data_IF_472880232050
#
_entry.id   IF_472880232050
#
_cell.length_a   1.000
_cell.length_b   1.000
_cell.length_c   1.000
_cell.angle_alpha   90.00
_cell.angle_beta   90.00
_cell.angle_gamma   90.00
#
_symmetry.space_group_name_H-M   'P 1'
#
loop_
_entity.id
_entity.type
_entity.pdbx_description
1 polymer ?
#
# COMPACT_ATOMS: atom_id res chain seq x y z
N UNK A 1 5.15 -6.99 -22.15
CA UNK A 1 5.17 -6.39 -20.48
C UNK A 1 5.44 -4.75 -20.54
N UNK A 2 3.77 -4.82 -19.87
CA UNK A 2 3.58 -2.84 -19.58
C UNK A 2 3.70 -2.38 -18.78
N UNK A 3 4.67 -1.29 -19.02
CA UNK A 3 4.85 -0.39 -17.88
C UNK A 3 3.47 0.40 -17.56
N UNK A 4 3.23 0.16 -15.94
CA UNK A 4 2.55 1.11 -15.02
C UNK A 4 2.57 2.31 -14.86
N UNK A 5 3.95 2.83 -14.38
CA UNK A 5 4.25 4.25 -14.06
C UNK A 5 5.48 4.02 -13.36
N UNK A 6 5.69 5.75 -12.30
CA UNK A 6 6.92 5.66 -11.68
C UNK A 6 5.99 5.57 -10.27
N UNK A 7 7.26 5.23 -9.23
CA UNK A 7 6.60 4.98 -7.80
C UNK A 7 6.73 6.95 -7.72
N UNK A 8 5.59 7.57 -7.22
CA UNK A 8 5.21 8.79 -7.01
C UNK A 8 5.57 9.05 -5.18
N UNK A 9 5.11 7.77 -4.26
CA UNK A 9 5.24 7.91 -3.26
C UNK A 9 5.35 6.46 -2.35
N UNK A 10 6.51 6.76 -1.21
CA UNK A 10 6.53 5.77 -0.72
C UNK A 10 6.42 6.18 0.73
N UNK A 11 5.79 4.88 1.45
CA UNK A 11 5.50 5.64 3.05
C UNK A 11 5.27 4.15 3.68
N UNK A 12 5.39 4.59 5.00
CA UNK A 12 5.29 3.31 5.71
C UNK A 12 4.49 3.31 7.02
N UNK A 13 4.30 2.60 7.69
CA UNK A 13 3.15 3.23 8.97
C UNK A 13 3.71 2.62 10.12
N UNK A 14 4.30 3.59 11.03
CA UNK A 14 4.59 3.26 12.55
C UNK A 14 3.84 2.81 13.26
N UNK A 15 2.93 2.36 13.35
CA UNK A 15 2.05 1.46 13.81
C UNK A 15 0.29 1.12 13.12
N UNK A 16 -0.21 0.49 13.42
CA UNK A 16 -1.04 0.32 12.81
C UNK A 16 -2.05 1.13 12.57
N UNK A 17 -2.92 1.46 11.26
CA UNK A 17 -3.39 2.18 10.81
C UNK A 17 -5.01 2.26 11.78
N UNK A 18 -5.42 1.33 11.64
CA UNK A 18 -6.52 1.15 13.34
C UNK A 18 -5.87 1.36 14.71
N UNK A 19 -6.50 2.24 15.10
CA UNK A 19 -6.12 2.61 16.39
C UNK A 19 -6.85 1.73 17.00
N UNK A 20 -6.09 1.81 18.63
CA UNK A 20 -6.90 0.85 19.82
C UNK A 20 -8.21 0.85 20.09
N UNK A 21 -8.66 2.01 19.92
CA UNK A 21 -10.58 2.42 20.16
C UNK A 21 -10.65 2.20 18.80
N UNK A 22 -10.33 1.22 17.81
CA UNK A 22 -10.92 0.94 16.34
C UNK A 22 -11.28 2.33 14.93
N UNK A 23 -11.08 3.21 15.23
CA UNK A 23 -10.78 4.27 14.55
C UNK A 23 -9.48 4.35 13.53
N UNK A 24 -9.89 4.88 12.50
CA UNK A 24 -8.75 4.92 11.25
C UNK A 24 -7.73 6.12 11.56
N UNK A 25 -6.48 5.96 11.46
CA UNK A 25 -5.13 7.14 12.34
C UNK A 25 -4.25 7.07 10.81
N UNK A 26 -4.65 7.89 10.20
CA UNK A 26 -3.80 8.08 9.01
C UNK A 26 -2.81 9.05 9.15
N UNK A 27 -2.55 9.62 11.05
CA UNK A 27 -1.15 10.52 11.09
C UNK A 27 0.15 9.96 11.56
N UNK A 28 -0.24 7.86 11.47
CA UNK A 28 0.79 7.06 11.83
C UNK A 28 1.39 6.91 10.26
N UNK A 29 0.89 7.50 9.27
CA UNK A 29 1.51 7.23 7.70
C UNK A 29 3.05 8.08 7.68
N UNK A 30 3.96 7.53 6.92
CA UNK A 30 5.15 8.49 7.45
C UNK A 30 5.68 7.95 5.72
N UNK A 31 5.85 9.48 5.24
CA UNK A 31 6.21 9.50 3.41
C UNK A 31 7.87 9.66 3.56
N UNK A 32 8.74 9.03 2.75
CA UNK A 32 9.77 8.67 2.61
C UNK A 32 10.24 8.94 1.70
N UNK A 33 11.66 8.92 0.94
CA UNK A 33 11.80 9.24 -0.21
C UNK A 33 12.56 8.16 -0.64
N UNK A 34 13.44 7.24 0.09
CA UNK A 34 13.83 5.69 -0.22
C UNK A 34 13.27 5.11 0.59
N UNK A 35 13.06 3.62 0.63
CA UNK A 35 12.94 2.52 1.50
C UNK A 35 13.65 1.27 1.34
N UNK A 36 14.33 0.40 2.41
CA UNK A 36 15.32 -0.92 2.29
C UNK A 36 13.70 -2.23 2.09
N UNK A 37 13.81 -2.22 0.81
CA UNK A 37 12.53 -3.39 0.66
C UNK A 37 13.60 -5.59 1.21
N UNK A 38 13.21 -6.28 2.03
CA UNK A 38 13.68 -7.77 2.76
C UNK A 38 12.61 -8.05 2.38
N UNK A 39 12.67 -9.58 2.34
CA UNK A 39 12.09 -10.60 2.47
C UNK A 39 11.26 -10.11 3.67
N UNK A 40 11.48 -9.67 4.55
CA UNK A 40 10.71 -9.61 6.06
C UNK A 40 9.26 -8.24 5.60
N UNK A 41 10.22 -7.82 5.01
CA UNK A 41 8.98 -5.99 4.60
C UNK A 41 9.59 -4.92 4.45
N UNK A 42 9.26 -3.96 4.07
CA UNK A 42 9.44 -3.19 4.23
C UNK A 42 10.43 -1.87 5.32
N UNK A 43 11.41 -1.27 4.88
CA UNK A 43 12.00 -0.06 5.88
C UNK A 43 12.52 1.03 5.34
N UNK A 44 11.44 2.17 6.03
CA UNK A 44 11.64 3.59 5.17
C UNK A 44 12.41 4.23 6.03
N UNK A 45 13.09 5.02 5.19
CA UNK A 45 14.35 5.57 5.78
C UNK A 45 14.09 7.34 5.26
N UNK A 46 14.72 7.86 6.42
CA UNK A 46 14.24 9.46 6.57
C UNK A 46 14.82 10.52 7.50
N UNK A 47 15.84 10.81 7.01
CA UNK A 47 16.91 11.73 7.78
C UNK A 47 17.50 10.71 8.23
N UNK A 48 17.85 9.84 7.83
CA UNK A 48 19.13 8.73 8.10
C UNK A 48 18.25 7.81 9.64
N UNK A 49 16.96 8.09 9.72
CA UNK A 49 16.16 7.41 10.48
C UNK A 49 15.49 6.09 9.89
N UNK A 50 15.88 4.83 10.54
CA UNK A 50 15.33 3.99 9.76
C UNK A 50 14.01 3.44 10.63
N UNK A 51 12.70 3.48 9.68
CA UNK A 51 11.34 3.10 10.28
C UNK A 51 10.86 2.19 9.83
N UNK A 52 10.56 1.17 10.65
CA UNK A 52 9.94 -0.42 10.59
C UNK A 52 8.45 -0.14 10.14
N UNK A 53 8.13 -0.71 9.24
CA UNK A 53 6.56 -0.53 8.64
C UNK A 53 6.15 -1.52 9.13
N UNK A 54 5.05 -0.88 9.91
CA UNK A 54 3.67 -2.01 10.56
C UNK A 54 3.56 -3.78 10.34
N UNK A 55 3.81 -3.97 8.98
CA UNK A 55 3.44 -4.87 8.57
C UNK A 55 4.99 -6.13 7.88
N UNK A 56 6.29 -5.29 8.36
CA UNK A 56 7.10 -6.35 8.74
C UNK A 56 7.07 -7.03 9.64
N UNK A 57 7.91 -8.31 9.86
CA UNK A 57 7.70 -9.51 10.02
C UNK A 57 8.67 -8.78 11.73
N UNK A 58 9.29 -8.15 11.40
CA UNK A 58 10.65 -8.42 12.99
C UNK A 58 9.52 -6.61 13.56
N UNK A 59 8.36 -6.06 13.17
CA UNK A 59 7.59 -5.38 13.99
C UNK A 59 7.07 -5.85 15.16
N UNK A 60 6.72 -5.01 16.21
CA UNK A 60 6.49 -5.62 17.34
C UNK A 60 5.20 -5.62 17.40
N UNK A 61 3.88 -4.92 16.51
CA UNK A 61 2.70 -5.34 16.03
C UNK A 61 2.19 -6.04 14.83
N UNK A 62 3.31 -6.69 13.82
CA UNK A 62 3.23 -7.35 13.11
C UNK A 62 1.87 -8.57 13.62
N UNK A 63 0.89 -8.66 12.59
CA UNK A 63 0.37 -9.71 12.57
C UNK A 63 0.15 -10.76 11.32
N UNK A 64 1.27 -11.60 10.94
CA UNK A 64 0.95 -12.20 9.73
C UNK A 64 2.29 -12.57 9.40
N UNK A 65 3.35 -12.72 9.96
CA UNK A 65 4.85 -13.29 9.40
C UNK A 65 5.16 -12.59 8.17
N UNK A 66 4.94 -11.44 7.98
CA UNK A 66 5.29 -10.75 6.74
C UNK A 66 4.36 -11.43 5.66
N UNK A 67 3.52 -11.90 5.96
CA UNK A 67 2.55 -11.65 5.07
C UNK A 67 1.55 -10.49 4.23
N UNK A 68 1.92 -9.66 4.56
CA UNK A 68 1.58 -8.51 4.23
C UNK A 68 2.50 -7.47 4.17
N UNK A 69 3.84 -8.15 3.95
CA UNK A 69 5.36 -7.50 3.91
C UNK A 69 5.09 -5.88 2.82
N UNK A 70 4.47 -6.09 2.13
CA UNK A 70 4.60 -4.92 0.77
C UNK A 70 2.83 -4.77 0.38
N UNK A 71 2.81 -3.43 0.01
CA UNK A 71 1.22 -2.97 -0.71
C UNK A 71 1.34 -2.13 -1.60
N UNK A 72 0.61 -2.22 -2.60
CA UNK A 72 1.03 -1.47 -3.93
C UNK A 72 -0.61 -0.68 -4.26
N UNK A 73 -0.26 0.70 -4.32
CA UNK A 73 -1.63 1.54 -4.59
C UNK A 73 -1.37 2.29 -6.09
N UNK A 74 -2.25 2.58 -7.14
CA UNK A 74 -2.37 3.24 -7.91
C UNK A 74 -2.74 4.51 -8.01
N UNK A 75 -1.91 5.64 -8.98
CA UNK A 75 -3.16 6.98 -8.96
C UNK A 75 -4.34 6.95 -9.34
N UNK A 76 -4.69 5.91 -10.05
CA UNK A 76 -6.35 5.85 -11.01
C UNK A 76 -7.28 5.80 -10.04
N UNK A 77 -6.67 4.49 -8.77
CA UNK A 77 -7.58 4.28 -7.75
C UNK A 77 -8.01 5.26 -6.68
N UNK A 78 -6.76 6.25 -6.57
CA UNK A 78 -7.31 7.53 -5.54
C UNK A 78 -8.00 8.73 -6.13
N UNK A 79 -7.90 8.30 -7.97
CA UNK A 79 -8.60 9.44 -8.60
C UNK A 79 -10.21 9.11 -8.35
N UNK A 80 -10.22 7.63 -8.68
CA UNK A 80 -11.86 6.80 -9.09
C UNK A 80 -12.66 6.98 -7.13
N UNK A 81 -10.94 6.87 -6.04
CA UNK A 81 -12.13 7.30 -4.56
C UNK A 81 -12.09 8.40 -4.45
N UNK A 82 -11.25 9.14 -5.12
CA UNK A 82 -11.90 10.99 -4.77
C UNK A 82 -13.06 11.61 -5.33
N UNK A 83 -13.37 11.10 -6.82
CA UNK A 83 -14.74 11.10 -7.45
C UNK A 83 -15.51 10.54 -6.53
N UNK A 84 -15.56 9.67 -5.74
CA UNK A 84 -16.67 8.72 -4.45
C UNK A 84 -16.69 9.87 -3.30
N UNK A 85 -15.37 9.84 -2.72
CA UNK A 85 -15.76 10.23 -1.51
C UNK A 85 -15.13 11.86 -1.04
N UNK A 86 -14.53 12.22 -1.99
CA UNK A 86 -14.37 14.15 -2.24
C UNK A 86 -13.01 14.22 -1.75
N UNK A 87 -12.22 14.99 -0.50
CA UNK A 87 -11.42 15.80 -0.26
C UNK A 87 -10.85 15.00 0.80
N UNK A 88 -11.18 13.87 1.25
CA UNK A 88 -10.47 13.36 2.41
C UNK A 88 -9.80 12.54 1.46
N UNK A 89 -9.92 11.84 0.33
CA UNK A 89 -9.10 11.51 -0.13
C UNK A 89 -8.12 11.76 -0.75
N UNK A 90 -6.26 11.75 -0.23
CA UNK A 90 -5.52 12.02 -0.69
C UNK A 90 -4.29 11.00 -0.86
N UNK A 91 -3.55 11.23 -1.61
CA UNK A 91 -2.08 10.27 -2.57
C UNK A 91 -1.43 9.68 -1.30
N UNK A 92 -1.70 8.00 -0.73
CA UNK A 92 -1.18 7.26 0.06
C UNK A 92 -2.23 7.22 1.34
N UNK A 93 -3.16 8.19 1.61
CA UNK A 93 -4.43 7.53 2.90
C UNK A 93 -5.21 6.47 3.30
N UNK A 94 -4.63 5.62 1.72
CA UNK A 94 -5.26 4.09 2.38
C UNK A 94 -4.37 3.20 3.04
N UNK A 95 -2.77 3.51 2.75
CA UNK A 95 -2.12 3.35 3.71
C UNK A 95 -0.97 2.08 2.88
N UNK A 96 -1.02 2.44 1.29
CA UNK A 96 -0.10 1.20 0.93
C UNK A 96 1.57 1.90 0.93
N UNK A 97 1.86 0.69 0.60
CA UNK A 97 3.87 1.12 1.21
C UNK A 97 4.37 1.90 -0.11
N UNK A 98 3.66 1.99 -1.50
CA UNK A 98 4.07 2.04 -2.68
C UNK A 98 3.07 2.26 -3.37
N UNK A 99 3.35 3.67 -3.40
CA UNK A 99 1.87 4.60 -4.89
C UNK A 99 2.36 5.03 -5.57
N UNK A 100 1.83 4.45 -7.22
CA UNK A 100 2.04 4.20 -8.37
C UNK A 100 1.70 5.63 -9.58
N UNK A 101 2.55 6.25 -10.23
CA UNK A 101 1.78 6.91 -11.09
C UNK A 101 1.55 6.15 -12.55
N UNK A 102 0.20 5.62 -11.95
CA UNK A 102 -0.76 4.53 -12.89
C UNK A 102 -1.60 4.79 -13.11
N UNK A 103 -2.75 4.11 -14.08
CA UNK A 103 -3.66 3.65 -13.97
C UNK A 103 -4.77 2.93 -13.19
N UNK A 104 -5.78 2.85 -12.62
CA UNK A 104 -6.64 2.03 -12.08
C UNK A 104 -6.11 0.94 -12.51
N UNK A 105 -5.60 -0.14 -12.04
CA UNK A 105 -5.20 -1.81 -12.31
C UNK A 105 -6.41 -2.47 -11.89
N UNK A 106 -7.24 -3.84 -12.80
CA UNK A 106 -7.75 -4.87 -12.00
C UNK A 106 -6.46 -6.10 -11.71
N UNK A 107 -7.34 -6.87 -11.19
CA UNK A 107 -6.55 -7.96 -10.53
C UNK A 107 -6.15 -8.76 -11.70
N UNK A 108 -7.09 -9.19 -12.76
CA UNK A 108 -6.63 -9.55 -13.92
C UNK A 108 -5.61 -8.78 -14.84
N UNK A 109 -5.39 -7.64 -14.40
CA UNK A 109 -4.34 -7.31 -15.56
C UNK A 109 -2.58 -7.44 -14.61
N UNK A 110 -3.06 -7.90 -13.26
CA UNK A 110 -1.56 -8.51 -12.53
C UNK A 110 -1.09 -10.05 -12.24
N UNK A 111 -1.41 -10.47 -13.01
CA UNK A 111 -1.54 -12.07 -13.28
C UNK A 111 0.13 -12.49 -13.50
N UNK A 112 0.36 -11.85 -13.80
CA UNK A 112 2.15 -12.07 -14.02
C UNK A 112 2.92 -11.39 -12.62
N UNK A 113 1.96 -11.15 -11.65
CA UNK A 113 2.82 -10.14 -10.92
C UNK A 113 3.26 -8.90 -10.84
N UNK A 114 4.04 -8.23 -10.33
CA UNK A 114 4.56 -6.46 -10.41
C UNK A 114 6.25 -6.83 -10.33
N UNK A 115 6.72 -6.08 -11.25
CA UNK A 115 8.29 -5.74 -10.78
C UNK A 115 8.96 -4.29 -11.00
N UNK A 116 9.36 -4.17 -9.68
CA UNK A 116 9.84 -2.50 -10.49
C UNK A 116 11.31 -2.59 -10.41
N UNK A 117 12.08 -1.86 -11.05
CA UNK A 117 12.92 -1.92 -11.91
C UNK A 117 13.28 0.01 -11.38
N UNK A 118 14.46 -0.71 -10.09
CA UNK A 118 15.15 0.66 -9.74
C UNK A 118 16.16 1.50 -11.05
N UNK A 119 16.57 2.60 -10.72
CA UNK A 119 17.50 3.40 -10.96
C UNK A 119 18.90 2.97 -11.17
N UNK A 120 19.20 1.92 -10.63
CA UNK A 120 20.50 1.29 -10.95
C UNK A 120 20.09 -0.22 -11.60
N UNK A 121 18.78 -0.10 -12.32
CA UNK A 121 18.84 -1.68 -13.07
C UNK A 121 18.20 -3.05 -12.27
N UNK A 122 18.22 -2.64 -11.45
CA UNK A 122 18.06 -3.86 -10.25
C UNK A 122 16.45 -4.03 -10.54
N UNK A 123 16.02 -5.45 -11.10
CA UNK A 123 14.59 -5.90 -11.31
C UNK A 123 14.07 -6.48 -9.88
N UNK A 124 13.17 -6.11 -9.37
CA UNK A 124 12.60 -6.34 -8.01
C UNK A 124 11.09 -7.43 -8.14
N UNK A 125 11.03 -8.45 -8.58
CA UNK A 125 10.03 -9.22 -8.31
C UNK A 125 8.99 -9.02 -7.01
N UNK A 126 7.80 -8.45 -7.67
CA UNK A 126 6.62 -8.44 -6.06
C UNK A 126 5.71 -9.57 -6.81
N UNK A 127 5.24 -10.70 -6.28
CA UNK A 127 4.66 -12.06 -6.39
C UNK A 127 3.34 -12.06 -5.58
N UNK A 128 2.52 -12.68 -6.52
CA UNK A 128 1.40 -13.28 -6.12
C UNK A 128 0.29 -11.65 -5.50
N UNK A 129 0.07 -10.89 -6.11
CA UNK A 129 -0.70 -9.99 -6.19
C UNK A 129 -1.83 -10.01 -5.42
N UNK A 130 -2.63 -9.68 -4.81
CA UNK A 130 -3.87 -9.93 -4.47
C UNK A 130 -4.78 -8.52 -3.69
N UNK A 131 -6.02 -8.41 -3.97
CA UNK A 131 -7.04 -7.18 -3.20
C UNK A 131 -6.37 -6.87 -1.99
N UNK A 132 -6.24 -5.65 -1.65
CA UNK A 132 -6.15 -5.30 -0.04
C UNK A 132 -7.86 -5.44 0.42
N UNK A 133 -7.94 -6.23 1.11
CA UNK A 133 -9.90 -5.88 1.89
C UNK A 133 -10.08 -5.04 2.40
N UNK A 134 -11.07 -4.24 2.13
CA UNK A 134 -11.60 -3.04 2.62
C UNK A 134 -12.10 -3.41 4.29
N UNK A 135 -11.91 -1.95 5.10
CA UNK A 135 -12.44 -2.55 6.62
C UNK A 135 -13.14 -1.02 6.61
N UNK A 136 -13.89 -1.60 7.27
CA UNK A 136 -15.23 -0.67 8.05
C UNK A 136 -13.94 0.94 8.49
N UNK A 137 -13.54 0.32 9.39
CA UNK A 137 -12.44 1.85 10.05
C UNK A 137 -12.24 2.64 8.85
N UNK A 138 -11.37 2.33 7.87
CA UNK A 138 -10.90 3.47 6.61
C UNK A 138 -12.36 3.90 5.80
N UNK A 139 -13.23 2.60 5.26
CA UNK A 139 -14.25 3.38 5.15
C UNK A 139 -14.96 4.65 5.82
N UNK A 140 -15.32 4.36 6.90
CA UNK A 140 -15.72 5.03 7.72
C UNK A 140 -15.59 6.50 7.89
N UNK A 141 -14.24 6.33 7.85
CA UNK A 141 -13.02 8.03 8.03
C UNK A 141 -13.18 8.42 6.33
N UNK A 142 -13.27 7.74 5.10
CA UNK A 142 -13.51 8.49 4.36
C UNK A 142 -14.91 8.63 3.73
N UNK A 143 -16.05 8.55 4.92
CA UNK A 143 -17.34 9.27 4.70
C UNK A 143 -17.41 10.05 5.86
N UNK A 144 -16.00 10.87 6.42
CA UNK A 144 -16.14 11.98 7.67
C UNK A 144 -16.60 11.08 9.10
N UNK A 145 -16.60 9.84 9.11
CA UNK A 145 -16.96 9.45 10.51
C UNK A 145 -15.40 9.15 11.15
N UNK A 146 -15.59 8.96 12.51
CA UNK A 146 -14.25 8.87 13.16
C UNK A 146 -14.37 7.51 14.06
N UNK A 147 -15.96 6.89 14.75
CA UNK A 147 -16.08 5.82 15.03
C UNK A 147 -16.66 4.57 13.98
N UNK A 148 -16.16 3.65 14.21
CA UNK A 148 -16.39 2.51 12.83
C UNK A 148 -18.06 2.28 12.53
N UNK A 149 -18.70 2.40 11.63
CA UNK A 149 -20.12 2.04 11.22
C UNK A 149 -20.34 0.76 11.46
N UNK A 150 -21.30 0.15 11.70
CA UNK A 150 -21.91 -1.46 11.41
C UNK A 150 -21.86 -1.98 9.21
N UNK A 151 -21.36 -2.99 9.12
CA UNK A 151 -21.17 -3.25 8.47
C UNK A 151 -22.40 -3.18 7.05
N UNK A 152 -23.30 -3.66 7.63
CA UNK A 152 -24.54 -3.27 7.03
C UNK A 152 -24.89 -1.86 6.55
N UNK A 153 -24.67 -1.23 6.99
CA UNK A 153 -24.58 0.75 7.07
C UNK A 153 -23.56 0.60 5.36
N UNK A 154 -22.47 -0.13 5.27
CA UNK A 154 -21.31 0.32 4.40
C UNK A 154 -20.92 -0.69 3.41
N UNK A 155 -21.96 -1.61 2.74
CA UNK A 155 -21.90 -2.22 2.05
C UNK A 155 -21.24 -1.95 0.61
N UNK A 156 -22.40 -0.99 0.08
CA UNK A 156 -21.92 -0.10 -0.80
C UNK A 156 -20.63 0.56 -1.29
N UNK A 157 -20.15 0.82 0.11
CA UNK A 157 -18.54 1.63 -0.07
C UNK A 157 -17.78 0.31 0.22
N UNK A 158 -18.06 -0.45 0.77
CA UNK A 158 -17.37 -1.98 1.02
C UNK A 158 -16.94 -2.54 -0.55
N UNK A 159 -17.64 -2.57 -1.30
CA UNK A 159 -17.67 -3.18 -2.03
C UNK A 159 -17.14 -2.26 -3.32
N UNK A 160 -17.32 -1.04 -3.32
CA UNK A 160 -16.92 -0.02 -4.36
C UNK A 160 -15.38 -0.38 -3.98
N UNK A 161 -14.86 -1.06 -2.63
CA UNK A 161 -13.13 -0.46 -2.00
C UNK A 161 -12.55 -2.03 -2.35
N UNK A 162 -12.91 -2.85 -2.62
CA UNK A 162 -13.12 -4.15 -2.91
C UNK A 162 -12.74 -4.60 -4.41
N UNK A 163 -11.98 -5.36 -4.89
CA UNK A 163 -11.67 -5.71 -6.27
C UNK A 163 -9.85 -4.93 -6.37
N UNK A 164 -9.35 -4.48 -5.74
CA UNK A 164 -8.19 -3.66 -5.93
C UNK A 164 -8.22 -2.63 -5.79
N UNK A 165 -9.41 -1.63 -5.33
CA UNK A 165 -9.83 -0.04 -5.76
C UNK A 165 -8.82 0.70 -4.41
N UNK A 166 -8.49 -0.58 -3.47
CA UNK A 166 -7.55 -0.06 -2.19
C UNK A 166 -6.77 -0.65 -2.26
N UNK A 167 -5.91 -0.56 -3.56
CA UNK A 167 -4.65 -1.29 -3.69
C UNK A 167 -4.47 -2.79 -3.75
N UNK A 168 -3.05 -3.63 -3.27
CA UNK A 168 -2.74 -5.08 -3.72
C UNK A 168 -2.00 -5.09 -2.89
N UNK A 169 -1.65 -6.53 -1.58
CA UNK A 169 -0.70 -6.86 -1.23
C UNK A 169 0.01 -7.70 -1.87
N UNK A 170 1.31 -7.28 -1.78
CA UNK A 170 2.33 -8.69 -2.79
C UNK A 170 3.17 -9.05 -1.98
N UNK A 171 3.69 -10.42 -2.34
CA UNK A 171 4.45 -11.06 -1.62
C UNK A 171 5.94 -10.29 -2.03
N UNK A 172 7.05 -10.79 -0.95
CA UNK A 172 8.64 -10.41 -1.59
C UNK A 172 9.57 -11.48 -0.44
N UNK A 173 8.48 -12.30 0.15
CA UNK A 173 9.25 -13.60 1.19
C UNK A 173 10.41 -14.14 0.28
N UNK A 174 10.50 -14.19 -1.03
CA UNK A 174 11.73 -14.81 -2.13
C UNK A 174 12.82 -13.74 -2.38
N UNK A 175 12.76 -12.60 -1.70
CA UNK A 175 14.27 -12.12 -1.61
C UNK A 175 15.19 -12.57 -1.17
N UNK A 176 16.48 -12.62 -1.36
CA UNK A 176 17.73 -13.04 -0.79
C UNK A 176 18.29 -12.15 -0.26
N UNK A 177 18.59 -10.73 -0.48
CA UNK A 177 18.97 -9.85 -0.33
C UNK A 177 18.19 -8.55 -0.25
N UNK A 178 18.53 -7.08 0.45
CA UNK A 178 17.98 -6.17 0.81
C UNK A 178 17.92 -5.52 -0.92
N UNK A 179 17.03 -4.74 -1.21
CA UNK A 179 16.91 -3.58 -2.03
C UNK A 179 16.80 -2.09 -1.95
N UNK A 180 17.21 -1.04 -2.19
CA UNK A 180 17.09 0.14 -1.77
C UNK A 180 15.77 0.60 -2.86
N UNK A 181 14.54 0.99 -2.98
CA UNK A 181 13.18 1.28 -3.62
C UNK A 181 13.24 3.21 -3.16
N UNK A 182 13.37 3.62 -4.53
CA UNK A 182 13.28 5.14 -4.41
C UNK A 182 12.00 6.02 -5.01
N UNK A 183 11.18 7.14 -4.86
CA UNK A 183 10.59 7.56 -5.83
C UNK A 183 11.15 7.66 -7.03
N UNK A 184 10.48 7.70 -7.64
CA UNK A 184 11.04 7.59 -9.20
C UNK A 184 11.03 6.00 -9.96
N UNK A 185 11.80 5.16 -9.27
CA UNK A 185 11.61 3.88 -9.84
C UNK A 185 10.40 3.36 -10.24
N UNK A 186 10.56 2.60 -11.31
CA UNK A 186 9.12 1.94 -12.48
C UNK A 186 8.93 0.99 -12.10
N UNK A 187 7.60 0.76 -12.31
CA UNK A 187 6.50 -0.15 -11.87
C UNK A 187 5.81 -0.72 -13.22
N UNK A 188 6.09 -1.93 -13.60
CA UNK A 188 5.71 -3.21 -14.90
C UNK A 188 5.06 -3.91 -14.01
N UNK A 189 4.10 -5.01 -15.26
CA UNK A 189 3.64 -6.16 -14.98
C UNK A 189 5.06 -6.83 -15.17
N UNK A 190 4.68 -8.14 -14.93
CA UNK A 190 5.93 -9.47 -14.88
C UNK A 190 5.43 -10.00 -16.05
#
# INVERSE_FOLDING_TARGET
>A
MGELGAILRIQVQREPLKAPHGWYDPSRIVAVDEAELTSLGLVGIRGGERIVDAHHADHPRSRGGGRRALSVGFRGHYEAMAARFGERVRLGIAGENLVVDGPAVRMEDLTGGLVVVTADGVEVELRAPRPAAPCREFTTFLLGGREPRPRDELVDELEFLSGGTRGFIVSVGHLTAPVVLRVGDVVRVG
#
